data_IF_116649768425
#
_entry.id   IF_116649768425
#
_cell.length_a   1.000
_cell.length_b   1.000
_cell.length_c   1.000
_cell.angle_alpha   90.00
_cell.angle_beta   90.00
_cell.angle_gamma   90.00
#
_symmetry.space_group_name_H-M   'P 1'
#
loop_
_entity.id
_entity.type
_entity.pdbx_description
1 polymer ?
#
# COMPACT_ATOMS: atom_id res chain seq x y z
N UNK A 1 8.03 -4.11 2.34
CA UNK A 1 9.59 -3.98 2.61
C UNK A 1 9.55 -6.02 2.57
N UNK A 2 10.86 -6.32 1.73
CA UNK A 2 11.33 -7.95 1.76
C UNK A 2 11.31 -7.79 3.23
N UNK A 3 11.56 -8.85 4.09
CA UNK A 3 11.82 -9.72 5.10
C UNK A 3 12.51 -11.03 4.77
N UNK A 4 13.68 -11.35 4.51
CA UNK A 4 14.41 -12.64 4.18
C UNK A 4 13.84 -13.52 5.09
N UNK A 5 13.33 -14.75 4.66
CA UNK A 5 13.22 -15.79 5.68
C UNK A 5 14.17 -16.55 5.95
N UNK A 6 15.07 -16.77 5.42
CA UNK A 6 16.12 -17.48 5.92
C UNK A 6 17.35 -16.99 4.57
N UNK A 7 18.76 -17.60 4.89
CA UNK A 7 19.44 -17.62 4.01
C UNK A 7 19.63 -18.31 2.88
N UNK A 8 18.67 -19.08 2.53
CA UNK A 8 18.49 -19.56 1.24
C UNK A 8 17.96 -19.26 0.21
N UNK A 9 17.09 -18.07 0.83
CA UNK A 9 16.35 -17.37 0.08
C UNK A 9 16.63 -15.71 -0.42
N UNK A 10 16.19 -15.69 -1.36
CA UNK A 10 16.84 -14.10 -1.78
C UNK A 10 17.01 -12.94 -1.17
N UNK A 11 18.61 -12.42 -0.77
CA UNK A 11 18.83 -11.34 -0.30
C UNK A 11 18.52 -10.06 -0.31
N UNK A 12 18.25 -9.86 0.97
CA UNK A 12 17.73 -8.36 0.59
C UNK A 12 19.07 -7.32 -0.05
N UNK A 13 18.63 -6.65 -0.95
CA UNK A 13 18.95 -6.14 -2.31
C UNK A 13 18.95 -4.37 -1.39
N UNK A 14 17.76 -4.25 -0.69
CA UNK A 14 17.50 -2.54 -0.20
C UNK A 14 16.64 -2.64 1.01
N UNK A 15 17.01 -1.78 1.69
CA UNK A 15 15.90 -1.28 3.13
C UNK A 15 15.37 -0.29 2.63
N UNK A 16 14.27 0.23 2.40
CA UNK A 16 13.32 1.59 1.51
C UNK A 16 13.42 2.42 2.73
N UNK A 17 13.61 3.43 2.93
CA UNK A 17 13.40 4.41 3.54
C UNK A 17 11.74 4.74 3.96
N UNK A 18 11.38 4.95 5.26
CA UNK A 18 9.70 5.54 5.87
C UNK A 18 9.59 6.37 4.68
N UNK A 19 10.01 7.53 4.43
CA UNK A 19 9.85 8.75 3.91
C UNK A 19 9.32 8.09 1.77
N UNK A 20 10.20 7.19 1.79
CA UNK A 20 9.56 6.61 0.20
C UNK A 20 8.77 5.51 0.63
N UNK A 21 8.24 5.32 1.29
CA UNK A 21 6.96 4.19 1.17
C UNK A 21 5.83 5.77 1.33
N UNK A 22 5.71 6.99 2.29
CA UNK A 22 4.85 7.45 1.79
C UNK A 22 4.70 8.10 0.26
N UNK A 23 5.96 8.55 -0.24
CA UNK A 23 6.26 8.60 -1.42
C UNK A 23 5.46 7.85 -2.41
N UNK A 24 5.69 6.64 -2.59
CA UNK A 24 4.88 5.77 -3.59
C UNK A 24 3.50 5.48 -3.16
N UNK A 25 3.24 5.93 -1.56
CA UNK A 25 1.51 5.59 -1.66
C UNK A 25 0.96 7.07 -2.26
N UNK A 26 1.49 7.79 -2.35
CA UNK A 26 0.78 9.62 -2.56
C UNK A 26 0.82 9.54 -4.37
N UNK A 27 2.00 8.35 -4.90
CA UNK A 27 2.17 7.78 -6.63
C UNK A 27 1.02 7.17 -6.76
N UNK A 28 0.41 6.21 -6.12
CA UNK A 28 -0.79 5.36 -6.38
C UNK A 28 -2.11 5.66 -5.98
N UNK A 29 -1.81 6.72 -5.37
CA UNK A 29 -3.22 7.96 -5.15
C UNK A 29 -3.46 8.71 -6.48
N UNK A 30 -2.28 9.39 -6.90
CA UNK A 30 -2.44 10.32 -8.16
C UNK A 30 -2.58 9.37 -9.17
N UNK A 31 -2.45 8.07 -9.42
CA UNK A 31 -2.40 7.11 -10.47
C UNK A 31 -3.99 6.62 -10.45
N UNK A 32 -4.73 6.81 -9.46
CA UNK A 32 -5.88 6.68 -8.67
C UNK A 32 -6.45 4.81 -8.24
N UNK A 33 -5.49 4.59 -7.47
CA UNK A 33 -6.05 3.55 -6.88
C UNK A 33 -6.69 3.85 -5.55
N UNK A 34 -8.37 2.97 -5.37
CA UNK A 34 -9.00 3.80 -4.55
C UNK A 34 -8.39 3.14 -3.52
N UNK A 35 -7.88 2.73 -3.17
CA UNK A 35 -6.92 1.95 -1.18
C UNK A 35 -5.63 1.64 -1.30
N UNK A 36 -4.88 2.57 -0.98
CA UNK A 36 -3.46 2.08 -0.50
C UNK A 36 -2.86 2.62 0.60
N UNK A 37 -2.18 0.91 0.91
CA UNK A 37 -1.17 1.15 2.41
C UNK A 37 0.08 0.73 1.80
N UNK A 38 1.29 1.67 2.01
CA UNK A 38 2.62 1.91 2.36
C UNK A 38 3.09 1.62 3.16
N UNK A 39 4.09 0.75 3.42
CA UNK A 39 4.62 0.44 4.72
C UNK A 39 5.51 -0.73 4.87
N UNK A 40 6.87 -0.68 5.40
CA UNK A 40 7.61 -1.61 6.19
C UNK A 40 6.68 -2.88 6.30
N UNK A 41 6.28 -2.80 6.84
CA UNK A 41 5.27 -3.96 7.81
C UNK A 41 4.11 -4.19 7.10
N UNK A 42 3.93 -3.38 6.29
CA UNK A 42 2.39 -3.72 5.02
C UNK A 42 2.18 -5.30 4.45
N UNK A 43 1.30 -6.21 4.74
CA UNK A 43 1.03 -7.75 4.16
C UNK A 43 0.03 -7.46 3.57
N UNK A 44 -0.19 -8.50 2.47
CA UNK A 44 -1.77 -8.90 1.90
C UNK A 44 -2.97 -8.52 2.55
N UNK A 45 -3.08 -8.81 3.92
CA UNK A 45 -4.29 -9.00 4.71
C UNK A 45 -4.18 -7.98 5.39
N UNK A 46 -3.39 -6.85 6.04
CA UNK A 46 -3.13 -6.35 6.69
C UNK A 46 -4.37 -5.39 6.77
N UNK A 47 -4.79 -5.16 7.89
CA UNK A 47 -5.58 -4.13 7.90
C UNK A 47 -6.99 -4.24 6.39
N UNK A 48 -6.90 -5.29 5.88
CA UNK A 48 -7.79 -5.47 4.14
C UNK A 48 -9.27 -5.17 4.36
N UNK A 49 -9.46 -5.36 5.70
CA UNK A 49 -11.43 -4.71 5.78
C UNK A 49 -11.49 -3.43 6.10
N UNK A 50 -10.43 -2.30 6.88
CA UNK A 50 -10.09 -0.82 6.81
C UNK A 50 -9.98 -0.72 5.31
N UNK A 51 -8.84 -1.36 4.68
CA UNK A 51 -8.67 -0.77 3.34
C UNK A 51 -10.09 -1.18 2.18
N UNK A 52 -10.72 -1.94 2.46
CA UNK A 52 -11.99 -2.44 1.57
C UNK A 52 -13.11 -1.39 1.73
N UNK A 53 -13.23 -0.90 2.85
CA UNK A 53 -13.98 0.54 3.05
C UNK A 53 -13.82 1.21 3.13
N UNK A 54 -12.40 2.23 2.87
CA UNK A 54 -11.95 2.94 2.40
C UNK A 54 -12.27 3.29 0.56
N UNK A 55 -11.92 2.01 -0.03
CA UNK A 55 -12.34 1.60 -1.69
C UNK A 55 -13.72 1.95 -1.30
N UNK A 56 -14.46 1.26 -0.85
CA UNK A 56 -15.87 1.08 -1.11
C UNK A 56 -16.71 2.97 -1.14
N UNK A 57 -16.15 3.98 0.17
CA UNK A 57 -16.37 4.67 0.13
C UNK A 57 -16.03 6.11 -0.85
N UNK A 58 -14.53 5.63 -1.25
CA UNK A 58 -13.82 6.52 -2.31
C UNK A 58 -14.54 6.30 -3.61
N UNK A 59 -14.76 4.70 -4.06
CA UNK A 59 -16.11 4.67 -5.43
C UNK A 59 -17.55 5.42 -5.23
N UNK A 60 -18.24 5.44 -3.96
CA UNK A 60 -19.38 6.16 -3.57
C UNK A 60 -18.93 7.66 -4.45
N UNK A 61 -18.31 7.94 -3.37
CA UNK A 61 -17.99 9.68 -3.63
C UNK A 61 -17.32 10.00 -5.05
N UNK A 62 -16.54 9.06 -5.87
CA UNK A 62 -16.67 9.24 -6.82
C UNK A 62 -18.21 9.50 -8.15
N UNK A 63 -18.40 8.75 -7.94
CA UNK A 63 -20.18 8.45 -8.53
C UNK A 63 -21.29 9.42 -7.95
N UNK A 64 -20.34 10.07 -6.86
CA UNK A 64 -21.41 11.53 -6.64
C UNK A 64 -21.06 12.72 -7.43
N UNK A 65 -20.25 12.89 -7.60
CA UNK A 65 -19.89 14.09 -9.02
C UNK A 65 -20.57 14.25 -10.24
N UNK A 66 -20.95 14.76 -10.49
CA UNK A 66 -21.47 15.17 -12.05
C UNK A 66 -20.80 14.59 -13.02
#
# INVERSE_FOLDING_TARGET
QYLRPSVRHHPVARWVRPEEFVALAAEAERIGFLGVLSGPLVRSSYRAGRLYQHAVAARAGSAALP
#
